data_IF_197992417468
#
_entry.id   IF_197992417468
#
_cell.length_a   1.000
_cell.length_b   1.000
_cell.length_c   1.000
_cell.angle_alpha   90.00
_cell.angle_beta   90.00
_cell.angle_gamma   90.00
#
_symmetry.space_group_name_H-M   'P 1'
#
loop_
_entity.id
_entity.type
_entity.pdbx_description
1 polymer ?
#
# COMPACT_ATOMS: atom_id res chain seq x y z
N UNK A 1 -18.11 3.25 -17.13
CA UNK A 1 -16.96 4.77 -17.28
C UNK A 1 -16.41 4.51 -18.46
N UNK A 2 -16.15 5.16 -19.51
CA UNK A 2 -15.68 5.25 -21.10
C UNK A 2 -14.33 5.00 -20.69
N UNK A 3 -13.12 3.85 -21.11
CA UNK A 3 -11.81 4.30 -20.52
C UNK A 3 -11.33 4.64 -21.66
N UNK A 4 -11.94 5.38 -22.95
CA UNK A 4 -11.65 5.98 -23.71
C UNK A 4 -11.35 7.68 -23.09
N UNK A 5 -12.57 7.37 -22.99
CA UNK A 5 -13.14 9.39 -22.23
C UNK A 5 -11.52 9.34 -21.00
N UNK A 6 -11.52 8.44 -19.84
CA UNK A 6 -10.36 7.99 -18.99
C UNK A 6 -8.92 8.54 -19.57
N UNK A 7 -8.78 7.98 -20.60
CA UNK A 7 -7.73 7.90 -21.15
C UNK A 7 -7.12 9.57 -22.10
N UNK A 8 -8.00 10.26 -22.51
CA UNK A 8 -8.02 11.24 -23.59
C UNK A 8 -8.47 12.67 -22.26
N UNK A 9 -8.89 12.49 -20.89
CA UNK A 9 -8.89 13.48 -19.76
C UNK A 9 -7.43 13.08 -18.94
N UNK A 10 -6.80 12.10 -19.40
CA UNK A 10 -5.57 11.62 -18.08
C UNK A 10 -6.11 11.81 -16.72
N UNK A 11 -6.95 10.98 -16.52
CA UNK A 11 -8.12 10.75 -15.18
C UNK A 11 -6.87 9.92 -14.28
N UNK A 12 -6.85 11.40 -13.41
CA UNK A 12 -5.95 10.86 -11.98
C UNK A 12 -6.65 10.98 -10.84
N UNK A 13 -6.39 9.72 -10.08
CA UNK A 13 -7.06 9.32 -8.89
C UNK A 13 -6.31 8.88 -7.56
N UNK A 14 -6.45 9.30 -5.92
CA UNK A 14 -5.59 8.90 -5.47
C UNK A 14 -6.17 7.30 -4.94
N UNK A 15 -5.22 6.55 -5.01
CA UNK A 15 -5.76 4.71 -4.25
C UNK A 15 -5.13 4.78 -2.72
N UNK A 16 -5.76 4.05 -2.00
CA UNK A 16 -4.83 3.57 -0.47
C UNK A 16 -4.21 2.13 -0.90
N UNK A 17 -4.75 1.51 -2.01
CA UNK A 17 -3.75 0.37 -2.51
C UNK A 17 -3.36 0.58 -3.68
N UNK A 18 -1.97 -0.22 -3.71
CA UNK A 18 -1.49 -0.35 -5.31
C UNK A 18 -1.66 -1.62 -5.89
N UNK A 19 -2.79 -1.25 -7.17
CA UNK A 19 -3.48 -1.64 -7.99
C UNK A 19 -3.04 -2.32 -9.03
N UNK A 20 -1.84 -1.87 -9.75
CA UNK A 20 -1.20 -2.18 -10.47
C UNK A 20 -0.35 -4.04 -10.82
N UNK A 21 0.55 -4.16 -9.29
CA UNK A 21 1.53 -5.00 -9.96
C UNK A 21 1.63 -5.52 -8.54
N UNK A 22 1.26 -6.77 -8.27
CA UNK A 22 1.16 -7.54 -7.31
C UNK A 22 2.45 -8.24 -7.62
N UNK A 23 3.71 -8.54 -7.85
CA UNK A 23 4.59 -9.78 -8.45
C UNK A 23 5.23 -10.01 -7.57
N UNK A 24 5.60 -8.84 -6.29
CA UNK A 24 6.21 -9.05 -5.06
C UNK A 24 5.53 -10.33 -4.16
N UNK A 25 4.31 -10.44 -4.47
CA UNK A 25 3.82 -11.29 -3.76
C UNK A 25 3.69 -13.01 -4.36
N UNK A 26 3.79 -13.06 -5.47
CA UNK A 26 3.68 -14.30 -6.33
C UNK A 26 3.79 -15.24 -5.37
N UNK A 27 5.20 -15.51 -4.53
CA UNK A 27 5.14 -16.79 -3.74
C UNK A 27 4.31 -16.95 -2.59
N UNK A 28 3.54 -16.15 -2.02
CA UNK A 28 2.59 -16.06 -1.01
C UNK A 28 1.37 -16.12 -1.73
N UNK A 29 1.22 -15.51 -2.91
CA UNK A 29 -0.22 -15.80 -3.72
C UNK A 29 -0.27 -17.57 -3.64
N UNK A 30 0.65 -18.34 -4.22
CA UNK A 30 1.01 -19.19 -4.73
C UNK A 30 0.53 -20.30 -3.24
N UNK A 31 1.45 -20.22 -2.51
CA UNK A 31 0.71 -20.55 -1.08
C UNK A 31 -0.35 -20.53 -0.28
N UNK A 32 -1.12 -19.15 -0.66
CA UNK A 32 -2.54 -19.09 -0.08
C UNK A 32 -3.44 -20.21 -1.33
N UNK A 33 -3.16 -20.00 -2.16
CA UNK A 33 -4.06 -20.82 -3.17
C UNK A 33 -4.00 -21.92 -3.12
N UNK A 34 -2.77 -22.62 -2.68
CA UNK A 34 -2.51 -24.33 -2.49
C UNK A 34 -2.86 -24.98 -1.09
N UNK A 35 -2.97 -23.34 -0.25
CA UNK A 35 -3.44 -24.07 1.31
C UNK A 35 -5.30 -23.75 1.15
N UNK A 36 -5.51 -22.50 0.61
CA UNK A 36 -6.89 -22.08 0.72
C UNK A 36 -8.22 -22.99 -0.35
N UNK A 37 -7.28 -22.73 -1.77
CA UNK A 37 -7.96 -23.45 -2.77
C UNK A 37 -8.56 -22.38 -3.18
N UNK A 38 -8.24 -21.26 -3.29
CA UNK A 38 -9.10 -19.91 -3.41
C UNK A 38 -7.62 -18.42 -3.62
N UNK A 39 -8.52 -17.71 -4.20
CA UNK A 39 -7.63 -16.68 -4.66
C UNK A 39 -7.33 -15.78 -3.34
N UNK A 40 -6.60 -14.79 -3.02
CA UNK A 40 -6.52 -14.28 -1.89
C UNK A 40 -7.29 -12.71 -2.58
N UNK A 41 -7.78 -11.99 -1.19
CA UNK A 41 -8.66 -10.73 -1.44
C UNK A 41 -7.42 -9.90 -0.99
N UNK A 42 -7.97 -8.34 -1.08
CA UNK A 42 -7.18 -7.50 -0.91
C UNK A 42 -7.01 -7.44 0.38
N UNK A 43 -7.71 -8.07 1.63
CA UNK A 43 -7.25 -7.69 2.96
C UNK A 43 -6.02 -8.74 2.72
N UNK A 44 -5.83 -9.84 2.68
CA UNK A 44 -4.63 -10.70 2.48
C UNK A 44 -3.58 -9.43 2.65
N UNK A 45 -3.56 -9.33 1.44
CA UNK A 45 -2.13 -8.44 1.00
C UNK A 45 -2.12 -7.09 1.79
N UNK A 46 -3.11 -6.55 2.93
CA UNK A 46 -3.22 -4.94 3.24
C UNK A 46 -2.47 -5.55 4.73
N UNK A 47 -3.16 -7.01 5.16
CA UNK A 47 -3.09 -7.44 6.76
C UNK A 47 -0.89 -8.38 6.41
N UNK A 48 -0.85 -8.72 5.13
CA UNK A 48 0.41 -8.91 4.62
C UNK A 48 1.69 -7.80 5.34
N UNK A 49 1.19 -6.54 4.36
CA UNK A 49 1.93 -5.87 4.96
C UNK A 49 2.34 -4.91 5.27
N UNK A 50 1.36 -4.83 7.00
CA UNK A 50 0.95 -4.18 7.73
C UNK A 50 1.99 -5.24 8.92
N UNK A 51 1.64 -6.30 8.77
CA UNK A 51 2.55 -7.55 9.34
C UNK A 51 3.63 -7.16 9.23
N UNK A 52 4.18 -7.32 7.74
CA UNK A 52 6.20 -6.98 7.80
C UNK A 52 6.14 -5.95 8.23
N UNK A 53 5.49 -4.66 7.95
CA UNK A 53 5.61 -3.13 8.50
C UNK A 53 6.21 -3.67 10.07
N UNK A 54 5.16 -3.77 10.66
CA UNK A 54 5.33 -3.87 12.44
C UNK A 54 6.60 -4.75 12.76
N UNK A 55 6.59 -5.63 12.12
CA UNK A 55 7.51 -7.14 12.78
C UNK A 55 8.65 -6.57 11.88
N UNK A 56 8.90 -6.22 11.06
CA UNK A 56 10.43 -5.50 11.18
C UNK A 56 10.68 -4.49 11.54
N UNK A 57 10.25 -3.48 11.86
CA UNK A 57 10.47 -2.03 12.58
C UNK A 57 10.34 -2.79 14.19
N UNK A 58 9.73 -3.53 15.06
CA UNK A 58 9.36 -4.22 15.97
C UNK A 58 10.91 -5.29 16.35
N UNK A 59 11.47 -5.73 15.37
CA UNK A 59 12.82 -6.24 15.64
C UNK A 59 14.16 -5.57 15.34
N UNK A 60 14.31 -4.25 14.64
CA UNK A 60 15.30 -3.07 14.75
C UNK A 60 15.39 -2.26 15.80
N UNK A 61 13.93 -1.81 16.27
CA UNK A 61 13.83 -0.68 17.20
C UNK A 61 12.96 -0.76 18.32
N UNK A 62 12.60 -2.00 18.78
CA UNK A 62 12.09 -2.27 19.88
C UNK A 62 10.69 -1.81 20.00
N UNK A 63 9.94 -1.90 21.24
CA UNK A 63 8.49 -1.44 21.42
C UNK A 63 8.22 -0.06 21.18
N UNK A 64 9.60 0.19 21.68
CA UNK A 64 9.53 2.15 21.30
C UNK A 64 9.09 2.98 19.82
N UNK A 65 9.21 2.04 18.97
CA UNK A 65 8.98 2.29 17.76
C UNK A 65 7.61 2.90 17.32
N UNK A 66 6.59 2.21 17.89
CA UNK A 66 5.16 2.62 18.34
C UNK A 66 5.07 4.09 18.48
N UNK A 67 5.65 4.60 19.24
CA UNK A 67 5.99 6.17 19.49
C UNK A 67 6.32 7.33 18.38
N UNK A 68 6.89 6.64 17.27
CA UNK A 68 7.74 7.07 16.24
C UNK A 68 7.69 6.78 15.06
N UNK A 69 6.31 6.46 14.94
CA UNK A 69 5.80 5.69 13.42
C UNK A 69 5.83 7.03 12.25
N UNK A 70 6.00 8.42 13.04
CA UNK A 70 6.06 9.30 11.67
C UNK A 70 7.69 9.29 10.93
N UNK A 71 8.58 8.61 12.27
CA UNK A 71 9.59 8.90 11.65
C UNK A 71 10.25 7.69 10.42
N UNK A 72 9.14 6.56 10.35
CA UNK A 72 9.18 5.52 10.01
C UNK A 72 8.47 5.13 8.65
N UNK A 73 8.19 6.36 7.38
CA UNK A 73 8.07 6.07 6.30
C UNK A 73 8.10 4.53 6.25
N UNK A 74 7.40 3.89 4.83
CA UNK A 74 7.41 2.85 4.14
C UNK A 74 6.21 2.87 2.78
N UNK A 75 7.04 2.29 1.71
CA UNK A 75 6.79 2.49 0.43
C UNK A 75 6.13 0.73 0.33
N UNK A 76 5.36 0.15 0.69
CA UNK A 76 5.26 -0.84 0.38
C UNK A 76 5.13 -1.65 -0.77
N UNK A 77 4.62 -2.95 -0.87
CA UNK A 77 3.63 -3.53 -2.60
C UNK A 77 2.90 -3.17 -2.70
N UNK A 78 1.54 -3.08 -1.75
CA UNK A 78 0.43 -3.24 -1.80
C UNK A 78 0.20 -1.43 -1.29
N UNK A 79 0.33 -1.58 0.01
CA UNK A 79 -0.05 -0.18 1.00
C UNK A 79 1.09 0.54 0.88
N UNK A 80 0.99 1.90 1.11
CA UNK A 80 1.64 2.72 1.43
C UNK A 80 1.76 3.83 2.59
N UNK A 81 2.81 3.67 3.59
CA UNK A 81 2.52 3.66 5.18
C UNK A 81 3.75 5.15 5.07
N UNK A 82 2.60 5.82 5.55
CA UNK A 82 3.22 7.76 5.89
C UNK A 82 2.56 8.17 7.10
N UNK A 83 3.01 7.85 8.45
CA UNK A 83 2.11 8.32 9.64
C UNK A 83 2.28 9.55 9.88
N UNK A 84 1.23 9.91 10.44
CA UNK A 84 1.16 11.74 10.94
C UNK A 84 0.18 11.61 12.11
N UNK A 85 0.65 12.97 13.01
CA UNK A 85 0.09 13.03 14.38
C UNK A 85 0.33 14.81 14.31
N UNK A 86 -0.85 15.48 14.60
CA UNK A 86 -0.99 16.86 14.81
C UNK A 86 -0.38 17.20 16.31
N UNK A 87 0.23 16.17 17.21
CA UNK A 87 0.94 16.78 17.99
C UNK A 87 0.93 15.53 19.03
N UNK A 88 1.81 15.54 20.14
CA UNK A 88 2.17 14.39 20.76
C UNK A 88 0.98 14.05 21.90
N UNK A 89 -0.49 14.35 21.87
CA UNK A 89 -1.60 13.71 22.27
C UNK A 89 -2.86 13.40 21.60
N UNK A 90 -2.38 13.13 20.35
CA UNK A 90 -3.15 12.66 19.44
C UNK A 90 -2.70 11.20 19.26
N UNK A 91 -3.00 10.04 18.28
CA UNK A 91 -3.09 8.79 18.00
C UNK A 91 -2.59 9.30 16.23
N UNK A 92 -1.47 8.69 15.78
CA UNK A 92 -1.34 8.37 14.10
C UNK A 92 -2.34 7.81 13.54
N UNK A 93 -2.08 8.47 12.25
CA UNK A 93 -3.09 8.30 10.77
C UNK A 93 -2.10 8.19 9.92
N UNK A 94 -2.16 7.26 9.19
CA UNK A 94 -1.30 6.91 8.04
C UNK A 94 -1.66 7.51 6.88
N UNK A 95 -1.54 8.35 6.37
CA UNK A 95 -2.11 9.29 4.98
C UNK A 95 -1.28 9.10 3.62
N UNK A 96 -0.29 7.91 3.66
CA UNK A 96 0.24 7.11 2.62
C UNK A 96 -1.29 7.01 1.62
N UNK A 97 -0.55 7.12 0.16
CA UNK A 97 -2.10 6.68 -0.71
C UNK A 97 -0.78 6.72 -1.68
N UNK A 98 -1.26 6.19 -3.29
CA UNK A 98 -1.13 6.22 -4.51
C UNK A 98 -1.76 6.90 -5.20
N UNK A 99 -0.64 7.55 -5.96
CA UNK A 99 -1.52 8.32 -7.12
C UNK A 99 -1.64 7.52 -8.71
N UNK A 100 -2.75 7.16 -9.24
CA UNK A 100 -2.58 6.62 -10.56
C UNK A 100 -2.97 7.68 -11.62
N UNK A 101 -2.97 7.50 -12.94
CA UNK A 101 -3.52 8.13 -14.10
C UNK A 101 -3.61 7.31 -15.12
N UNK A 102 -4.55 7.39 -15.80
CA UNK A 102 -4.91 6.70 -16.98
C UNK A 102 -4.14 7.44 -18.44
N UNK A 103 -3.16 6.86 -19.29
CA UNK A 103 -2.37 7.42 -20.28
C UNK A 103 -2.46 6.30 -21.31
N UNK A 104 -2.61 6.31 -22.45
CA UNK A 104 -2.16 5.46 -23.16
C UNK A 104 -3.13 4.30 -23.33
N UNK A 105 -4.23 4.41 -22.99
CA UNK A 105 -5.16 2.92 -22.62
C UNK A 105 -4.33 2.39 -21.61
N UNK A 106 -3.26 2.94 -20.35
CA UNK A 106 -2.34 1.84 -19.52
C UNK A 106 -3.02 2.75 -18.47
N UNK A 107 -2.75 2.26 -16.59
CA UNK A 107 -2.92 2.59 -15.65
C UNK A 107 -1.74 2.68 -15.08
N UNK A 108 -0.72 4.01 -14.83
CA UNK A 108 0.17 4.74 -14.58
C UNK A 108 0.27 4.69 -12.75
N UNK A 109 1.28 4.32 -12.16
CA UNK A 109 1.57 5.00 -10.60
C UNK A 109 2.33 5.98 -10.84
N UNK A 110 1.79 7.23 -10.60
CA UNK A 110 2.74 8.23 -10.38
C UNK A 110 3.97 8.22 -9.19
N UNK A 111 5.24 8.89 -9.54
CA UNK A 111 6.49 9.18 -8.61
C UNK A 111 5.59 9.21 -7.20
N UNK A 112 6.58 9.09 -6.48
CA UNK A 112 5.91 10.09 -4.96
C UNK A 112 7.29 10.85 -4.61
N UNK A 113 6.69 11.98 -4.67
CA UNK A 113 7.57 13.06 -4.38
C UNK A 113 7.41 13.73 -2.45
#
# INVERSE_FOLDING_TARGET
IDQEYLNRVNYTFPSQNNIINLKAYSSAILSYQMEMSSDPSDYYFMGFDIAQYYLTHLKQHGPSFISELDKYPFDGNFLRFKFFHPDATTGFENRGAYIFRYSNYQLYRSQWK
#
